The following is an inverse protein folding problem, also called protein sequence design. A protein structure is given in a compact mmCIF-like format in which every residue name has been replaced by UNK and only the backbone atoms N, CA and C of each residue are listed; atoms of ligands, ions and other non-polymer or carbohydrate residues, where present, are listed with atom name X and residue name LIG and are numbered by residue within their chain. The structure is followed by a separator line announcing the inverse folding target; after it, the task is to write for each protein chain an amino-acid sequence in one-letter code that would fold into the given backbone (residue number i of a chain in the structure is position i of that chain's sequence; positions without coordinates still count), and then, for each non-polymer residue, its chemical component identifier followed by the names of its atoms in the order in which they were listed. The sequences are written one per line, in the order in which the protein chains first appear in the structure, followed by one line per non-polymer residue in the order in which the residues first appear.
data_IF_675688205016
#
_entry.id   IF_675688205016
#
_cell.length_a   1.000
_cell.length_b   1.000
_cell.length_c   1.000
_cell.angle_alpha   90.00
_cell.angle_beta   90.00
_cell.angle_gamma   90.00
#
_symmetry.space_group_name_H-M   'P 1'
#
loop_
_entity.id
_entity.type
_entity.pdbx_description
1 polymer ?
#
# COMPACT_ATOMS: atom_id res chain seq x y z
N UNK A 1 -20.67 -39.04 32.82
CA UNK A 1 -20.35 -39.46 31.49
C UNK A 1 -19.89 -37.58 31.03
N UNK A 2 -18.89 -37.63 30.55
CA UNK A 2 -17.90 -36.46 30.28
C UNK A 2 -18.42 -35.69 28.78
N UNK A 3 -19.24 -35.05 28.43
CA UNK A 3 -19.19 -34.48 27.08
C UNK A 3 -18.10 -33.35 26.58
N UNK A 4 -17.45 -33.79 25.27
CA UNK A 4 -16.35 -33.24 24.64
C UNK A 4 -17.18 -32.28 23.43
N UNK A 5 -17.19 -31.41 23.13
CA UNK A 5 -17.64 -30.49 21.95
C UNK A 5 -16.65 -30.68 21.16
N UNK A 6 -16.58 -30.53 20.19
CA UNK A 6 -15.54 -30.64 19.14
C UNK A 6 -16.04 -29.22 18.32
N UNK A 7 -15.99 -28.66 17.74
CA UNK A 7 -15.99 -27.14 16.85
C UNK A 7 -15.19 -27.52 15.70
N UNK A 8 -15.71 -28.21 14.23
CA UNK A 8 -14.98 -28.32 13.51
C UNK A 8 -15.45 -27.41 12.17
N UNK A 9 -14.39 -26.63 11.82
CA UNK A 9 -14.63 -25.48 10.66
C UNK A 9 -13.76 -25.65 9.21
N UNK A 10 -14.42 -25.97 8.38
CA UNK A 10 -14.09 -25.95 7.37
C UNK A 10 -13.30 -24.91 6.84
N UNK A 11 -12.06 -24.89 5.74
CA UNK A 11 -12.00 -23.19 5.11
C UNK A 11 -12.60 -22.37 4.44
N UNK A 12 -12.82 -21.28 4.49
CA UNK A 12 -13.90 -20.07 3.87
C UNK A 12 -13.42 -19.84 2.56
N UNK A 13 -14.54 -19.32 1.59
CA UNK A 13 -14.24 -19.24 0.43
C UNK A 13 -14.97 -17.51 0.48
N UNK A 14 -13.64 -16.75 -0.45
CA UNK A 14 -13.74 -15.26 -0.57
C UNK A 14 -15.06 -14.66 -1.41
N UNK A 15 -15.63 -15.61 -2.23
CA UNK A 15 -17.06 -15.63 -2.81
C UNK A 15 -18.41 -15.56 -2.09
N UNK A 16 -18.42 -14.16 -2.13
CA UNK A 16 -19.96 -13.94 -1.67
C UNK A 16 -20.10 -14.20 0.04
N UNK A 17 -19.16 -14.13 0.90
CA UNK A 17 -19.66 -14.70 2.10
C UNK A 17 -18.57 -13.71 2.95
N UNK A 18 -19.36 -13.64 4.52
CA UNK A 18 -18.79 -12.47 4.82
C UNK A 18 -17.45 -12.70 5.80
N UNK A 19 -16.51 -12.32 5.27
CA UNK A 19 -14.94 -13.08 5.26
C UNK A 19 -15.61 -12.81 7.01
N UNK A 20 -14.63 -14.26 7.47
CA UNK A 20 -14.78 -14.46 8.92
C UNK A 20 -13.06 -13.74 9.08
N UNK A 21 -12.67 -13.32 8.62
CA UNK A 21 -10.81 -12.89 8.21
C UNK A 21 -11.29 -11.12 8.04
N UNK A 22 -10.98 -10.79 9.26
CA UNK A 22 -11.31 -9.01 9.59
C UNK A 22 -10.34 -7.83 9.19
N UNK A 23 -9.75 -8.12 7.82
CA UNK A 23 -8.50 -7.45 6.88
C UNK A 23 -7.51 -8.41 6.63
N UNK A 24 -7.17 -9.44 7.03
CA UNK A 24 -6.30 -10.35 6.75
C UNK A 24 -6.36 -11.84 7.05
N UNK A 25 -5.44 -12.86 6.49
CA UNK A 25 -5.91 -14.22 6.65
C UNK A 25 -6.02 -14.66 8.08
N UNK A 26 -5.07 -13.70 9.14
CA UNK A 26 -4.90 -14.11 10.42
C UNK A 26 -6.63 -14.02 11.57
N UNK A 27 -6.31 -15.04 11.87
CA UNK A 27 -7.45 -15.75 12.95
C UNK A 27 -7.67 -15.22 14.44
N UNK A 28 -7.23 -14.04 14.83
CA UNK A 28 -6.85 -12.79 15.53
C UNK A 28 -7.98 -12.64 16.18
N UNK A 29 -9.02 -12.10 15.58
CA UNK A 29 -10.56 -11.56 15.86
C UNK A 29 -10.24 -9.84 16.45
N UNK A 30 -9.25 -9.37 15.84
CA UNK A 30 -9.37 -7.98 15.71
C UNK A 30 -9.22 -7.18 14.43
N UNK A 31 -9.45 -6.27 13.71
CA UNK A 31 -9.28 -6.01 12.72
C UNK A 31 -7.97 -5.43 12.73
N UNK A 32 -7.68 -6.15 11.97
CA UNK A 32 -5.85 -5.59 11.74
C UNK A 32 -5.84 -4.51 10.16
N UNK A 33 -5.98 -3.61 10.69
CA UNK A 33 -5.63 -2.19 9.63
C UNK A 33 -3.75 -2.63 9.60
N UNK A 34 -3.37 -3.60 9.39
CA UNK A 34 -2.34 -3.59 8.56
C UNK A 34 -2.11 -2.62 7.75
N UNK A 35 -1.64 -1.96 7.71
CA UNK A 35 -1.62 -0.58 6.65
C UNK A 35 -1.05 -1.36 5.17
N UNK A 36 -1.89 -2.10 4.66
CA UNK A 36 -1.94 -2.03 3.30
C UNK A 36 -2.76 -1.10 2.79
N UNK A 37 -2.33 -0.06 2.59
CA UNK A 37 -2.63 1.46 2.16
C UNK A 37 -1.38 1.30 0.91
N UNK A 38 -1.86 0.37 -0.09
CA UNK A 38 -1.83 0.53 -1.58
C UNK A 38 -2.27 2.42 -1.88
N UNK A 39 -0.88 2.38 -1.73
CA UNK A 39 -1.74 3.98 -2.01
C UNK A 39 -2.50 3.96 -3.27
N UNK A 40 -3.47 4.56 -3.21
CA UNK A 40 -4.29 4.16 -4.74
C UNK A 40 -3.79 4.41 -5.95
N UNK A 41 -2.43 5.01 -5.79
CA UNK A 41 -1.65 5.74 -6.99
C UNK A 41 -0.23 5.73 -6.88
N UNK A 42 0.44 4.49 -6.79
CA UNK A 42 1.69 4.99 -6.58
C UNK A 42 2.58 5.95 -7.14
N UNK A 43 3.27 6.79 -6.76
CA UNK A 43 3.62 7.94 -7.62
C UNK A 43 3.52 8.92 -8.22
N UNK A 44 1.98 8.85 -7.74
CA UNK A 44 1.34 10.30 -7.56
C UNK A 44 1.12 10.90 -6.12
N UNK A 45 1.98 11.76 -5.75
CA UNK A 45 2.87 12.50 -4.04
C UNK A 45 1.55 13.29 -3.73
N UNK A 46 1.09 13.77 -4.91
CA UNK A 46 -0.22 15.13 -4.68
C UNK A 46 -1.55 14.83 -5.05
N UNK A 47 -1.69 13.34 -5.16
CA UNK A 47 -3.31 12.71 -4.87
C UNK A 47 -4.27 13.58 -6.05
N UNK A 48 -3.38 14.15 -7.16
CA UNK A 48 -4.25 14.87 -8.52
C UNK A 48 -4.37 13.82 -9.81
N UNK A 49 -4.07 12.92 -9.65
CA UNK A 49 -4.62 11.80 -10.64
C UNK A 49 -3.68 11.96 -11.67
N UNK A 50 -2.25 12.78 -12.05
CA UNK A 50 -1.33 12.96 -12.98
C UNK A 50 -0.46 12.63 -12.38
N UNK A 51 0.57 11.71 -12.90
CA UNK A 51 1.71 12.02 -13.08
C UNK A 51 2.54 12.78 -13.82
N UNK A 52 3.24 13.47 -13.07
CA UNK A 52 3.80 14.86 -13.65
C UNK A 52 5.18 15.04 -12.81
N UNK A 53 6.13 16.15 -13.52
CA UNK A 53 7.01 16.87 -12.65
C UNK A 53 6.66 17.60 -11.11
N UNK A 54 6.02 17.46 -10.72
CA UNK A 54 5.13 17.89 -10.02
C UNK A 54 5.51 16.55 -8.64
N UNK A 55 4.98 15.25 -8.99
CA UNK A 55 5.44 14.64 -8.11
C UNK A 55 6.68 14.08 -7.76
N UNK A 56 7.79 14.11 -8.74
CA UNK A 56 9.22 14.18 -8.88
C UNK A 56 9.59 14.91 -8.03
N UNK A 57 9.32 16.34 -7.84
CA UNK A 57 9.85 17.30 -6.96
C UNK A 57 8.96 17.03 -5.69
N UNK A 58 8.30 16.50 -5.23
CA UNK A 58 7.79 16.29 -4.04
C UNK A 58 8.40 15.31 -3.68
N UNK A 59 8.98 14.46 -4.48
CA UNK A 59 9.72 12.77 -3.92
C UNK A 59 10.91 13.29 -3.61
N UNK A 60 11.37 14.39 -4.36
CA UNK A 60 13.24 14.94 -4.14
C UNK A 60 13.33 16.02 -2.88
N UNK A 61 12.07 16.47 -2.78
CA UNK A 61 11.95 17.19 -1.30
C UNK A 61 11.85 16.66 -0.45
N UNK A 62 11.27 15.16 -0.18
CA UNK A 62 11.01 14.58 0.93
C UNK A 62 12.24 13.57 1.04
N UNK A 63 13.05 12.89 -0.10
CA UNK A 63 14.45 12.26 0.00
C UNK A 63 15.24 12.96 0.45
N UNK A 64 15.23 14.31 0.01
CA UNK A 64 15.85 15.28 0.84
C UNK A 64 15.79 16.04 2.26
N UNK A 65 14.71 15.79 2.64
CA UNK A 65 14.21 15.86 3.97
C UNK A 65 14.33 15.26 5.05
N UNK A 66 14.19 13.54 4.52
CA UNK A 66 14.05 12.66 5.41
C UNK A 66 12.93 12.35 5.99
N UNK A 67 11.69 13.23 5.41
CA UNK A 67 10.15 13.23 5.72
C UNK A 67 9.41 12.95 4.84
N UNK A 68 9.61 11.47 4.00
CA UNK A 68 8.05 11.12 3.50
C UNK A 68 6.74 10.73 4.50
N UNK A 69 6.92 10.42 5.35
CA UNK A 69 5.75 10.38 6.35
C UNK A 69 5.20 11.44 6.90
N UNK A 70 5.51 12.72 6.23
CA UNK A 70 4.73 13.78 6.57
C UNK A 70 3.89 14.72 5.28
N UNK A 71 4.19 13.81 4.31
CA UNK A 71 3.20 14.07 3.09
C UNK A 71 2.11 13.56 3.54
N UNK A 72 0.63 13.86 2.92
CA UNK A 72 -0.31 13.63 2.91
C UNK A 72 -0.83 11.87 1.82
N UNK A 73 0.72 12.25 0.96
CA UNK A 73 0.55 10.70 0.44
C UNK A 73 1.89 9.95 0.16
N UNK A 74 2.17 10.50 1.45
CA UNK A 74 4.00 9.93 1.44
C UNK A 74 4.16 8.61 1.02
N UNK A 75 2.76 7.74 1.51
CA UNK A 75 3.39 6.23 1.24
C UNK A 75 2.99 5.81 -0.43
N UNK A 76 2.67 6.66 -1.17
CA UNK A 76 3.15 6.54 -2.92
C UNK A 76 4.55 6.71 -3.19
N UNK A 77 5.58 7.23 -2.11
CA UNK A 77 6.77 7.55 -2.63
C UNK A 77 8.00 6.90 -2.56
N UNK A 78 7.07 5.33 -2.57
CA UNK A 78 8.18 3.91 -2.78
C UNK A 78 7.46 3.19 -3.82
N UNK A 79 8.41 3.58 -4.94
CA UNK A 79 8.38 3.03 -6.30
C UNK A 79 8.13 2.08 -6.77
N UNK A 80 9.07 1.04 -5.82
CA UNK A 80 10.31 -0.34 -6.05
C UNK A 80 9.32 -1.03 -4.54
N UNK A 81 8.44 -0.67 -3.89
CA UNK A 81 8.34 -1.44 -2.61
C UNK A 81 9.29 -1.79 -1.49
N UNK A 82 10.46 -1.09 -1.49
CA UNK A 82 11.45 -1.80 -0.44
C UNK A 82 11.69 -0.94 0.71
N UNK A 83 10.54 -0.43 0.98
CA UNK A 83 9.76 -0.06 2.06
C UNK A 83 11.22 1.53 2.41
N UNK A 84 11.97 2.06 1.30
CA UNK A 84 12.65 2.70 1.68
C UNK A 84 12.67 4.03 0.47
N UNK A 85 13.05 5.09 0.88
CA UNK A 85 12.46 6.84 -0.06
C UNK A 85 13.83 7.15 -0.31
N UNK A 86 14.18 6.70 -1.26
CA UNK A 86 15.84 7.11 -2.20
C UNK A 86 15.59 7.56 -3.51
N UNK A 87 16.90 7.84 -4.62
CA UNK A 87 17.02 8.42 -5.35
C UNK A 87 16.73 6.99 -6.55
N UNK A 88 16.58 5.77 -6.31
CA UNK A 88 15.92 4.70 -7.04
C UNK A 88 14.54 4.92 -7.31
N UNK A 89 13.62 5.50 -6.37
CA UNK A 89 12.10 5.98 -6.38
C UNK A 89 11.96 6.96 -7.59
N UNK A 90 12.88 7.62 -7.41
CA UNK A 90 13.02 9.29 -8.08
C UNK A 90 13.03 8.52 -9.98
N UNK A 91 14.27 8.10 -10.26
CA UNK A 91 14.26 7.41 -11.18
C UNK A 91 13.31 6.80 -11.50
N UNK A 92 12.36 5.73 -10.71
CA UNK A 92 11.70 5.17 -11.37
C UNK A 92 9.99 5.83 -11.83
N UNK A 93 9.70 6.39 -10.91
CA UNK A 93 8.58 7.72 -11.17
C UNK A 93 9.50 8.47 -12.63
N UNK A 94 10.55 9.34 -12.55
CA UNK A 94 10.85 9.12 -14.00
C UNK A 94 10.45 8.49 -14.95
N UNK A 95 11.23 7.21 -14.99
CA UNK A 95 10.80 6.64 -15.93
C UNK A 95 9.51 6.27 -16.59
N UNK A 96 8.87 6.53 -15.40
CA UNK A 96 7.43 5.77 -16.14
C UNK A 96 6.87 7.31 -16.07
N UNK A 97 6.85 8.23 -15.81
CA UNK A 97 6.17 9.25 -16.21
C UNK A 97 6.83 9.69 -18.05
N UNK A 98 7.76 9.23 -18.66
CA UNK A 98 8.58 9.37 -19.62
C UNK A 98 7.69 8.50 -20.56
N UNK A 99 7.26 6.86 -20.37
CA UNK A 99 6.72 5.77 -20.85
C UNK A 99 5.35 5.69 -20.69
N UNK A 100 4.71 6.75 -19.96
CA UNK A 100 3.34 7.08 -19.47
C UNK A 100 2.68 5.85 -19.38
N UNK A 101 3.38 5.28 -18.60
CA UNK A 101 2.50 3.91 -17.79
C UNK A 101 2.69 3.89 -16.48
N UNK A 102 2.11 4.84 -15.52
CA UNK A 102 2.37 4.90 -14.29
C UNK A 102 1.23 4.84 -13.02
N UNK A 103 0.26 3.67 -13.69
CA UNK A 103 -0.49 2.94 -13.07
C UNK A 103 -1.25 1.78 -14.12
N UNK A 104 -0.19 1.02 -14.63
CA UNK A 104 -0.35 -0.14 -14.99
C UNK A 104 0.27 -1.40 -14.45
#
# INVERSE_FOLDING_TARGET
NSMVSIDVKSAGNSSGYWSMYRGNTLRSGYYDLEDDSECAESGDLNDDGTWNILDIVQLANCVLESDCAGIANGCASDMNGDGSYNVLDIVLLANCILAQNCGE
#
